data_IF_715281430563
#
_entry.id   IF_715281430563
#
_cell.length_a   1.000
_cell.length_b   1.000
_cell.length_c   1.000
_cell.angle_alpha   90.00
_cell.angle_beta   90.00
_cell.angle_gamma   90.00
#
_symmetry.space_group_name_H-M   'P 1'
#
loop_
_entity.id
_entity.type
_entity.pdbx_description
1 polymer ?
#
# COMPACT_ATOMS: atom_id res chain seq x y z
N UNK A 1 26.88 21.20 -13.43
CA UNK A 1 24.93 21.24 -12.77
C UNK A 1 24.63 20.05 -12.75
N UNK A 2 23.84 18.86 -11.48
CA UNK A 2 23.59 18.02 -11.83
C UNK A 2 22.22 17.80 -12.08
N UNK A 3 21.64 16.79 -12.80
CA UNK A 3 20.03 16.72 -12.72
C UNK A 3 19.38 15.51 -11.71
N UNK A 4 18.52 16.03 -11.28
CA UNK A 4 18.16 14.72 -9.89
C UNK A 4 16.53 14.72 -10.80
N UNK A 5 16.24 13.43 -10.80
CA UNK A 5 14.43 13.17 -11.37
C UNK A 5 14.19 12.77 -9.81
N UNK A 6 13.10 12.45 -9.99
CA UNK A 6 11.91 11.68 -8.79
C UNK A 6 10.77 11.48 -9.17
N UNK A 7 9.95 10.69 -8.74
CA UNK A 7 8.43 10.68 -9.23
C UNK A 7 7.34 11.45 -9.00
N UNK A 8 7.61 12.52 -8.05
CA UNK A 8 6.39 13.63 -7.46
C UNK A 8 6.92 14.98 -7.41
N UNK A 9 6.19 15.97 -7.89
CA UNK A 9 6.77 17.18 -7.84
C UNK A 9 6.58 17.78 -6.10
N UNK A 10 5.80 16.75 -5.47
CA UNK A 10 6.16 17.32 -4.08
C UNK A 10 7.59 16.89 -3.56
N UNK A 11 7.88 15.85 -3.57
CA UNK A 11 9.16 15.17 -3.65
C UNK A 11 10.32 16.11 -4.07
N UNK A 12 10.24 16.54 -5.15
CA UNK A 12 10.88 17.62 -6.31
C UNK A 12 10.79 18.60 -5.26
N UNK A 13 10.08 19.31 -5.09
CA UNK A 13 10.06 20.48 -4.21
C UNK A 13 10.60 20.56 -2.85
N UNK A 14 10.77 19.30 -2.05
CA UNK A 14 11.56 19.28 -0.87
C UNK A 14 12.76 19.12 -1.07
N UNK A 15 13.32 17.95 -2.00
CA UNK A 15 14.59 17.31 -2.14
C UNK A 15 15.32 18.86 -2.68
N UNK A 16 14.94 19.25 -3.50
CA UNK A 16 15.61 21.08 -4.30
C UNK A 16 15.86 22.04 -3.41
N UNK A 17 15.21 21.47 -1.91
CA UNK A 17 15.70 22.74 -0.90
C UNK A 17 16.96 21.69 0.06
N UNK A 18 16.68 20.98 -0.03
CA UNK A 18 18.31 20.22 0.64
C UNK A 18 19.45 20.09 -0.04
N UNK A 19 19.55 19.78 -1.59
CA UNK A 19 20.72 19.66 -2.66
C UNK A 19 21.31 20.97 -2.76
N UNK A 20 20.82 22.41 -2.35
CA UNK A 20 21.11 23.72 -3.12
C UNK A 20 21.47 23.97 -4.26
N UNK A 21 22.21 24.86 -5.14
CA UNK A 21 22.32 25.22 -6.35
C UNK A 21 22.68 24.45 -7.37
N UNK A 22 23.71 23.46 -6.95
CA UNK A 22 24.42 22.60 -8.09
C UNK A 22 23.49 21.49 -8.56
N UNK A 23 22.12 21.41 -7.81
CA UNK A 23 21.38 20.33 -8.64
C UNK A 23 20.15 21.10 -8.80
N UNK A 24 19.96 20.50 -10.10
CA UNK A 24 18.25 21.21 -10.03
C UNK A 24 17.29 19.74 -9.99
N UNK A 25 16.60 19.76 -9.38
CA UNK A 25 15.15 18.27 -9.30
C UNK A 25 13.95 18.67 -9.98
N UNK A 26 13.80 17.44 -10.42
CA UNK A 26 12.46 17.69 -11.69
C UNK A 26 11.78 16.03 -11.09
N UNK A 27 10.12 16.23 -11.37
CA UNK A 27 10.02 15.16 -11.51
C UNK A 27 9.36 14.68 -12.73
N UNK A 28 9.27 13.26 -12.33
CA UNK A 28 8.72 12.49 -14.01
C UNK A 28 7.35 12.50 -13.84
N UNK A 29 6.86 12.89 -12.83
CA UNK A 29 5.22 12.65 -12.29
C UNK A 29 4.68 11.20 -12.53
N UNK A 30 5.64 10.09 -12.17
CA UNK A 30 5.16 8.91 -12.42
C UNK A 30 5.60 8.11 -13.50
N UNK A 31 4.91 7.46 -14.11
CA UNK A 31 5.66 6.15 -14.75
C UNK A 31 5.01 7.56 -16.22
N UNK A 32 6.36 7.17 -17.81
CA UNK A 32 6.28 8.03 -18.00
C UNK A 32 6.19 7.39 -19.82
N UNK A 33 6.06 6.02 -19.63
CA UNK A 33 5.58 5.18 -20.36
C UNK A 33 4.64 3.89 -20.31
N UNK A 34 4.01 3.27 -20.97
CA UNK A 34 2.65 2.50 -20.87
C UNK A 34 2.65 1.51 -21.79
N UNK A 35 1.93 0.39 -21.97
CA UNK A 35 1.64 -0.54 -22.71
C UNK A 35 0.57 -0.02 -23.42
N UNK A 36 0.34 0.44 -25.02
CA UNK A 36 -0.55 0.72 -25.47
C UNK A 36 -1.87 -0.14 -25.18
N UNK A 37 -3.36 0.66 -25.36
CA UNK A 37 -4.43 -0.33 -24.90
C UNK A 37 -5.08 -0.57 -26.12
N UNK A 38 -3.93 -1.55 -27.47
CA UNK A 38 -4.29 -2.13 -28.06
C UNK A 38 -4.06 -3.95 -28.12
N UNK A 39 -4.31 -4.83 -28.76
CA UNK A 39 -3.69 -6.46 -28.34
C UNK A 39 -2.37 -6.20 -29.61
N UNK A 40 -1.65 -7.14 -28.89
CA UNK A 40 0.01 -7.15 -29.68
C UNK A 40 0.78 -6.32 -28.74
N UNK A 41 0.05 -5.58 -27.32
CA UNK A 41 1.38 -4.44 -26.89
C UNK A 41 2.20 -5.20 -26.17
N UNK A 42 2.00 -6.43 -26.01
CA UNK A 42 2.87 -7.84 -25.19
C UNK A 42 2.71 -8.84 -26.40
N UNK A 43 3.89 -9.53 -26.72
CA UNK A 43 3.80 -10.58 -27.87
C UNK A 43 4.60 -11.70 -26.63
N UNK A 44 3.55 -12.76 -26.19
CA UNK A 44 3.75 -14.13 -25.78
C UNK A 44 4.97 -14.87 -26.34
N UNK A 45 4.68 -14.59 -27.78
CA UNK A 45 5.21 -15.68 -29.05
C UNK A 45 7.10 -15.09 -29.09
N UNK A 46 6.95 -14.18 -28.54
CA UNK A 46 8.53 -13.39 -28.77
C UNK A 46 8.93 -12.85 -27.14
N UNK A 47 9.21 -13.83 -26.59
CA UNK A 47 9.41 -13.67 -25.33
C UNK A 47 8.82 -12.47 -24.17
N UNK A 48 7.98 -12.29 -24.86
CA UNK A 48 7.33 -11.26 -23.97
C UNK A 48 7.28 -9.96 -24.73
N UNK A 49 7.93 -9.73 -25.54
CA UNK A 49 8.56 -8.45 -26.28
C UNK A 49 7.08 -7.27 -25.87
N UNK A 50 7.30 -6.22 -25.04
CA UNK A 50 6.36 -5.60 -24.90
C UNK A 50 6.76 -3.92 -25.60
N UNK A 51 5.44 -3.10 -26.21
CA UNK A 51 5.55 -2.25 -26.60
C UNK A 51 5.56 -1.32 -25.91
N UNK A 52 6.45 -0.21 -25.81
CA UNK A 52 6.25 1.55 -25.03
C UNK A 52 5.67 2.64 -25.67
N UNK A 53 4.91 3.11 -25.22
CA UNK A 53 4.25 4.11 -25.24
C UNK A 53 4.49 5.69 -24.43
N UNK A 54 5.00 6.56 -24.73
CA UNK A 54 5.27 7.66 -23.96
C UNK A 54 3.79 8.49 -23.49
N UNK A 55 3.14 8.18 -22.69
CA UNK A 55 1.95 8.96 -22.15
C UNK A 55 1.66 10.57 -22.63
N UNK A 56 0.58 10.98 -23.32
CA UNK A 56 0.10 12.09 -23.35
C UNK A 56 0.38 13.30 -22.33
N UNK A 57 0.35 12.90 -21.08
CA UNK A 57 0.78 13.73 -20.28
C UNK A 57 2.34 14.02 -20.04
N UNK A 58 2.72 12.78 -20.00
CA UNK A 58 4.16 12.95 -19.78
C UNK A 58 5.44 13.50 -20.20
N UNK A 59 4.49 14.14 -22.20
CA UNK A 59 5.26 14.90 -22.70
C UNK A 59 5.88 16.28 -22.14
N UNK A 60 5.06 16.89 -21.73
CA UNK A 60 5.74 18.12 -21.32
C UNK A 60 6.42 17.83 -20.10
N UNK A 61 6.61 17.04 -19.43
CA UNK A 61 7.54 17.11 -18.15
C UNK A 61 9.06 16.37 -18.77
N UNK A 62 8.93 15.52 -19.94
CA UNK A 62 9.74 14.74 -20.53
C UNK A 62 10.52 15.67 -21.47
N UNK A 63 9.96 16.76 -22.11
CA UNK A 63 10.30 18.14 -22.65
C UNK A 63 11.86 18.57 -21.79
N UNK A 64 10.96 19.01 -20.51
CA UNK A 64 11.95 19.98 -19.39
C UNK A 64 13.24 18.94 -18.97
N UNK A 65 12.55 17.90 -18.60
CA UNK A 65 13.58 16.37 -18.66
C UNK A 65 14.96 16.76 -19.54
N UNK A 66 14.46 16.32 -20.67
CA UNK A 66 15.31 16.65 -21.98
C UNK A 66 16.31 17.60 -21.83
N UNK A 67 15.72 18.99 -22.14
CA UNK A 67 16.38 20.23 -22.18
C UNK A 67 17.36 20.53 -20.84
N UNK A 68 17.03 20.09 -19.75
CA UNK A 68 17.62 20.11 -18.49
C UNK A 68 18.67 18.70 -18.17
N UNK A 69 18.31 17.90 -19.03
CA UNK A 69 19.63 17.06 -19.19
C UNK A 69 20.74 17.32 -20.07
N UNK A 70 20.46 17.77 -21.22
CA UNK A 70 21.33 18.33 -21.97
C UNK A 70 22.76 19.25 -21.26
N UNK A 71 22.00 19.83 -20.84
CA UNK A 71 22.95 21.23 -19.87
C UNK A 71 23.86 20.13 -18.69
N UNK A 72 23.21 19.03 -18.22
CA UNK A 72 23.43 18.71 -17.02
C UNK A 72 24.95 17.54 -17.14
N UNK A 73 26.16 17.60 -16.19
CA UNK A 73 27.15 16.96 -16.58
C UNK A 73 26.74 15.36 -15.70
N UNK A 74 25.55 15.33 -14.88
CA UNK A 74 25.35 13.96 -14.26
C UNK A 74 24.07 13.74 -13.83
N UNK A 75 23.40 12.75 -14.08
CA UNK A 75 21.84 12.37 -13.80
C UNK A 75 21.75 11.33 -12.81
N UNK A 76 21.00 11.89 -11.61
CA UNK A 76 21.18 10.96 -10.86
C UNK A 76 19.18 10.33 -10.70
N UNK A 77 18.77 9.35 -10.65
CA UNK A 77 17.57 9.18 -10.73
C UNK A 77 17.39 8.85 -9.35
N UNK A 78 16.36 9.63 -8.69
CA UNK A 78 15.96 9.26 -7.16
C UNK A 78 14.86 8.73 -7.02
N UNK A 79 14.12 7.77 -8.03
CA UNK A 79 13.06 7.66 -7.37
C UNK A 79 12.83 6.36 -6.00
N UNK A 80 11.28 6.37 -5.80
CA UNK A 80 11.39 5.17 -4.39
C UNK A 80 12.14 3.74 -4.86
N UNK A 81 12.56 3.11 -3.95
CA UNK A 81 13.20 2.18 -3.67
C UNK A 81 12.41 0.76 -4.22
N UNK A 82 11.07 0.93 -4.69
CA UNK A 82 10.42 -0.33 -4.53
C UNK A 82 10.84 -1.10 -6.40
N UNK A 83 10.03 -1.62 -6.80
CA UNK A 83 9.64 -2.30 -8.15
C UNK A 83 9.55 -1.21 -8.90
N UNK A 84 8.34 -0.32 -8.52
CA UNK A 84 7.43 1.10 -9.70
C UNK A 84 8.41 1.65 -9.72
N UNK A 85 9.42 2.26 -8.32
CA UNK A 85 10.55 3.51 -8.70
C UNK A 85 11.47 3.06 -9.39
N UNK A 86 12.25 1.74 -9.27
CA UNK A 86 13.27 1.36 -10.40
C UNK A 86 12.66 0.94 -11.69
N UNK A 87 11.23 0.79 -11.67
CA UNK A 87 10.81 0.76 -13.29
C UNK A 87 10.78 2.45 -13.84
N UNK A 88 10.31 3.92 -12.72
CA UNK A 88 10.62 4.53 -13.51
C UNK A 88 11.66 5.20 -13.84
N UNK A 89 12.70 4.66 -12.79
CA UNK A 89 14.04 5.10 -13.34
C UNK A 89 14.48 4.27 -14.84
N UNK A 90 14.55 3.24 -14.77
CA UNK A 90 14.64 2.30 -15.82
C UNK A 90 14.11 3.32 -17.24
N UNK A 91 12.98 3.23 -17.19
CA UNK A 91 12.21 3.79 -18.41
C UNK A 91 12.69 5.37 -18.67
N UNK A 92 13.44 6.41 -17.87
CA UNK A 92 13.94 7.51 -17.75
C UNK A 92 15.16 7.26 -18.28
N UNK A 93 16.10 6.39 -18.02
CA UNK A 93 17.14 5.94 -18.02
C UNK A 93 17.29 5.79 -19.61
N UNK A 94 15.93 4.59 -20.33
CA UNK A 94 16.10 4.37 -21.46
C UNK A 94 15.55 5.35 -22.64
N UNK A 95 14.90 6.51 -22.12
CA UNK A 95 14.25 7.51 -22.93
C UNK A 95 15.09 8.39 -23.33
N UNK A 96 16.13 8.51 -22.21
CA UNK A 96 16.97 9.73 -22.20
C UNK A 96 18.17 8.95 -23.45
N UNK A 97 18.68 7.86 -23.42
CA UNK A 97 19.42 6.75 -23.94
C UNK A 97 19.05 7.05 -25.55
N UNK A 98 17.66 6.70 -26.14
CA UNK A 98 17.00 7.14 -27.02
C UNK A 98 17.27 8.70 -27.39
N UNK A 99 17.02 9.68 -27.00
CA UNK A 99 17.61 10.61 -27.50
C UNK A 99 18.86 10.73 -27.23
N UNK A 100 19.81 9.91 -27.30
CA UNK A 100 21.57 10.13 -27.34
C UNK A 100 21.52 11.23 -26.52
N UNK A 101 20.97 11.43 -24.99
CA UNK A 101 21.68 12.27 -23.97
C UNK A 101 22.25 11.70 -22.67
N UNK A 102 22.58 10.28 -23.24
CA UNK A 102 23.70 9.91 -21.94
C UNK A 102 25.05 9.80 -22.43
N UNK A 103 25.32 10.22 -23.52
CA UNK A 103 26.82 10.12 -23.86
C UNK A 103 27.53 11.14 -22.78
N UNK A 104 28.85 10.14 -22.52
CA UNK A 104 29.76 11.30 -21.69
C UNK A 104 28.88 11.62 -20.41
N UNK A 105 28.00 10.97 -20.28
CA UNK A 105 27.53 11.78 -18.72
C UNK A 105 27.19 10.25 -17.58
N UNK A 106 27.60 10.52 -16.50
CA UNK A 106 27.20 9.58 -15.53
C UNK A 106 25.74 9.84 -15.14
N UNK A 107 25.38 8.76 -15.52
CA UNK A 107 23.59 7.87 -14.75
C UNK A 107 24.05 7.23 -13.23
N UNK A 108 23.55 7.36 -12.26
CA UNK A 108 23.45 7.20 -11.27
C UNK A 108 22.45 6.82 -10.35
N UNK A 109 21.55 5.52 -9.71
CA UNK A 109 20.59 5.56 -9.20
C UNK A 109 20.67 5.93 -7.48
N UNK A 110 19.87 6.68 -7.02
CA UNK A 110 20.07 7.07 -5.67
C UNK A 110 18.54 6.45 -4.77
N UNK A 111 18.50 6.18 -3.99
CA UNK A 111 17.67 5.45 -3.20
C UNK A 111 17.75 6.05 -1.60
N UNK A 112 16.81 6.21 -0.90
CA UNK A 112 16.36 6.94 0.39
C UNK A 112 14.62 6.68 0.97
N UNK A 113 14.52 6.09 2.34
CA UNK A 113 13.41 5.65 2.39
C UNK A 113 12.82 6.44 3.58
N UNK A 114 13.27 7.56 3.37
CA UNK A 114 12.74 8.61 4.21
C UNK A 114 13.28 10.05 2.99
N UNK A 115 12.43 11.15 3.32
CA UNK A 115 12.85 12.67 2.71
C UNK A 115 13.42 13.88 3.85
N UNK A 116 14.12 13.38 4.45
CA UNK A 116 14.81 14.16 5.44
C UNK A 116 15.94 14.43 4.61
N UNK A 117 16.99 15.74 4.99
CA UNK A 117 17.70 16.17 4.91
C UNK A 117 19.07 15.35 4.64
N UNK A 118 19.68 14.35 5.36
CA UNK A 118 20.29 13.56 6.18
C UNK A 118 19.96 12.68 5.72
N UNK A 119 19.20 11.96 5.10
CA UNK A 119 18.46 10.83 4.08
C UNK A 119 18.77 10.74 2.38
N UNK A 120 18.94 11.81 2.31
CA UNK A 120 18.59 12.26 0.66
C UNK A 120 20.17 12.96 0.70
N UNK A 121 21.28 13.58 1.14
CA UNK A 121 22.44 13.70 1.03
C UNK A 121 23.18 12.55 1.09
N UNK A 122 23.23 11.57 2.42
CA UNK A 122 23.98 10.14 2.40
C UNK A 122 22.80 9.22 1.16
N UNK A 123 21.87 9.59 0.28
CA UNK A 123 21.70 8.60 -0.78
C UNK A 123 22.61 8.99 -2.29
N UNK A 124 23.16 10.47 -2.17
CA UNK A 124 23.58 11.12 -3.10
C UNK A 124 24.86 10.82 -3.09
N UNK A 125 25.56 10.44 -2.00
CA UNK A 125 26.69 10.26 -1.80
C UNK A 125 26.76 8.98 -2.16
N UNK A 126 26.04 7.72 -1.47
CA UNK A 126 26.13 6.34 -1.92
C UNK A 126 25.32 5.59 -3.16
N UNK A 127 25.82 6.45 -4.37
CA UNK A 127 24.43 5.47 -5.48
C UNK A 127 24.64 4.58 -6.24
N UNK A 128 24.23 4.13 -6.24
CA UNK A 128 23.95 2.35 -7.56
C UNK A 128 23.85 2.28 -8.59
N UNK A 129 23.93 1.44 -8.92
CA UNK A 129 23.41 1.08 -10.43
C UNK A 129 21.53 0.81 -10.21
N UNK A 130 20.99 0.82 -11.21
CA UNK A 130 19.49 0.55 -11.70
C UNK A 130 19.72 -1.25 -11.50
N UNK A 131 18.28 -1.80 -10.54
CA UNK A 131 18.68 -3.31 -9.97
C UNK A 131 17.53 -3.68 -11.24
N UNK A 132 18.18 -4.92 -11.99
CA UNK A 132 17.21 -5.50 -12.89
C UNK A 132 16.28 -6.73 -12.84
N UNK A 133 16.58 -6.82 -11.87
CA UNK A 133 15.89 -8.04 -11.10
C UNK A 133 14.58 -7.33 -10.56
N UNK A 134 14.53 -5.96 -9.93
CA UNK A 134 13.03 -5.14 -9.74
C UNK A 134 12.49 -4.29 -10.93
N UNK A 135 13.56 -4.55 -12.02
CA UNK A 135 12.91 -3.95 -13.31
C UNK A 135 11.68 -5.22 -13.91
N UNK A 136 12.30 -6.13 -13.90
CA UNK A 136 12.26 -7.13 -14.50
C UNK A 136 10.81 -7.78 -13.97
N UNK A 137 10.74 -7.65 -12.71
CA UNK A 137 9.58 -8.28 -11.89
C UNK A 137 8.03 -7.06 -11.73
N UNK A 138 8.67 -5.84 -12.39
CA UNK A 138 7.60 -5.25 -12.82
C UNK A 138 6.73 -5.15 -14.12
N UNK A 139 8.29 -5.57 -15.09
CA UNK A 139 7.70 -6.01 -16.35
C UNK A 139 6.74 -7.02 -16.53
N UNK A 140 7.60 -8.43 -15.54
CA UNK A 140 6.75 -9.58 -15.49
C UNK A 140 5.07 -9.05 -15.42
N UNK A 141 5.13 -8.05 -14.20
CA UNK A 141 3.66 -7.44 -13.45
C UNK A 141 2.72 -6.98 -14.51
N UNK A 142 3.38 -6.20 -15.11
CA UNK A 142 2.71 -5.20 -16.39
C UNK A 142 2.14 -6.02 -17.75
N UNK A 143 3.27 -7.54 -17.90
CA UNK A 143 2.49 -7.83 -18.83
C UNK A 143 1.41 -8.89 -18.44
N UNK A 144 1.70 -9.13 -17.27
CA UNK A 144 0.21 -10.50 -16.72
C UNK A 144 -0.83 -9.42 -16.86
N UNK A 145 -0.49 -8.29 -15.94
CA UNK A 145 -2.07 -7.19 -15.98
C UNK A 145 -2.25 -7.23 -17.50
N UNK A 146 -1.73 -6.74 -18.40
CA UNK A 146 -2.53 -6.55 -19.59
C UNK A 146 -2.98 -7.42 -20.14
N UNK A 147 -2.81 -8.83 -20.54
CA UNK A 147 -2.55 -10.06 -20.79
C UNK A 147 -3.77 -10.60 -20.10
N UNK A 148 -3.51 -10.46 -19.14
CA UNK A 148 -5.00 -10.84 -18.51
C UNK A 148 -6.44 -10.29 -18.66
N UNK A 149 -6.09 -8.75 -18.57
CA UNK A 149 -6.95 -7.59 -18.60
C UNK A 149 -7.48 -7.94 -20.55
N UNK A 150 -6.70 -8.30 -21.07
CA UNK A 150 -7.16 -8.30 -22.81
C UNK A 150 -7.62 -9.47 -22.88
N UNK A 151 -7.30 -10.75 -22.46
CA UNK A 151 -7.93 -12.08 -22.67
C UNK A 151 -9.42 -12.34 -22.16
N UNK A 152 -9.87 -11.79 -20.85
CA UNK A 152 -10.49 -12.23 -19.82
C UNK A 152 -12.11 -11.20 -20.15
N UNK A 153 -11.52 -9.89 -20.46
CA UNK A 153 -12.51 -8.82 -20.54
C UNK A 153 -13.24 -9.38 -21.70
N UNK A 154 -13.61 -9.72 -22.88
CA UNK A 154 -14.09 -9.69 -23.78
C UNK A 154 -15.34 -11.50 -23.40
N UNK A 155 -14.31 -12.02 -23.45
CA UNK A 155 -15.49 -13.16 -22.06
C UNK A 155 -16.81 -12.70 -20.95
N UNK A 156 -15.98 -12.20 -20.10
CA UNK A 156 -16.69 -11.22 -19.61
C UNK A 156 -17.98 -10.06 -20.21
N UNK A 157 -17.54 -9.45 -21.50
CA UNK A 157 -18.52 -9.07 -21.56
C UNK A 157 -20.16 -9.76 -22.42
N UNK A 158 -19.44 -10.96 -22.89
CA UNK A 158 -20.31 -12.11 -23.32
C UNK A 158 -21.19 -12.43 -22.62
N UNK A 159 -20.47 -12.86 -21.21
CA UNK A 159 -21.04 -13.66 -20.70
C UNK A 159 -22.10 -13.17 -19.36
N UNK A 160 -21.62 -11.79 -18.91
CA UNK A 160 -22.18 -10.81 -17.96
C UNK A 160 -22.45 -9.55 -18.96
N UNK A 161 -23.91 -9.41 -19.18
CA UNK A 161 -23.85 -7.97 -20.12
C UNK A 161 -24.29 -6.98 -19.06
N UNK A 162 -23.43 -5.40 -19.44
CA UNK A 162 -22.86 -4.33 -18.69
C UNK A 162 -21.64 -4.21 -17.78
N UNK A 163 -20.82 -5.45 -17.97
CA UNK A 163 -19.40 -5.67 -17.28
C UNK A 163 -18.48 -4.67 -18.42
N UNK A 164 -17.76 -4.04 -17.71
CA UNK A 164 -16.67 -3.33 -18.56
C UNK A 164 -14.82 -3.94 -18.78
N UNK A 165 -14.98 -4.81 -17.61
CA UNK A 165 -13.39 -5.49 -17.29
C UNK A 165 -13.27 -6.35 -16.58
N UNK A 166 -12.54 -7.14 -16.37
CA UNK A 166 -11.68 -7.97 -15.78
C UNK A 166 -10.30 -7.93 -15.79
N UNK A 167 -9.81 -8.55 -14.42
CA UNK A 167 -8.29 -8.00 -13.98
C UNK A 167 -8.15 -8.50 -12.67
N UNK A 168 -6.65 -8.86 -12.38
CA UNK A 168 -6.35 -9.42 -11.03
C UNK A 168 -6.86 -8.90 -10.02
N UNK A 169 -6.37 -7.38 -9.95
CA UNK A 169 -6.37 -6.58 -8.72
C UNK A 169 -8.30 -6.63 -8.20
N UNK A 170 -9.10 -5.99 -9.49
CA UNK A 170 -10.50 -5.86 -9.63
C UNK A 170 -11.22 -6.86 -8.94
N UNK A 171 -11.23 -8.45 -9.52
CA UNK A 171 -11.07 -9.68 -9.44
C UNK A 171 -11.33 -10.19 -7.86
N UNK A 172 -10.15 -10.17 -7.51
CA UNK A 172 -9.60 -10.15 -5.63
C UNK A 172 -10.42 -9.65 -4.87
N UNK A 173 -10.64 -8.01 -5.09
CA UNK A 173 -11.39 -6.72 -4.40
C UNK A 173 -13.22 -7.34 -4.35
N UNK A 174 -13.21 -7.37 -5.66
CA UNK A 174 -15.31 -8.04 -5.82
C UNK A 174 -14.94 -9.65 -5.05
N UNK A 175 -14.51 -9.97 -5.20
CA UNK A 175 -14.67 -11.33 -4.67
C UNK A 175 -14.52 -11.06 -2.64
N UNK A 176 -13.73 -10.19 -2.36
CA UNK A 176 -13.52 -10.61 -0.32
C UNK A 176 -14.93 -9.49 -0.29
N UNK A 177 -15.43 -8.36 -1.24
CA UNK A 177 -16.59 -7.83 -0.79
C UNK A 177 -17.67 -8.53 -0.97
N UNK A 178 -18.02 -9.86 -1.93
CA UNK A 178 -18.97 -10.36 -2.04
C UNK A 178 -19.03 -11.44 -1.30
N UNK A 179 -18.08 -11.96 -0.77
CA UNK A 179 -17.95 -13.18 0.80
C UNK A 179 -18.14 -12.07 2.00
N UNK A 180 -17.63 -11.11 2.39
CA UNK A 180 -18.47 -9.83 2.91
C UNK A 180 -19.65 -9.70 3.12
N UNK A 181 -20.68 -9.41 1.80
CA UNK A 181 -21.48 -9.30 2.02
C UNK A 181 -22.42 -10.14 2.57
N UNK A 182 -21.97 -11.70 1.72
CA UNK A 182 -22.55 -13.15 1.82
C UNK A 182 -22.83 -13.40 3.63
N UNK A 183 -21.40 -13.03 4.45
CA UNK A 183 -21.46 -13.06 6.17
C UNK A 183 -22.36 -12.40 6.59
N UNK A 184 -22.72 -11.01 6.10
CA UNK A 184 -23.66 -9.78 5.98
C UNK A 184 -25.29 -10.26 6.25
N UNK A 185 -25.60 -11.10 5.30
CA UNK A 185 -26.61 -11.74 4.89
C UNK A 185 -26.78 -12.61 5.17
N UNK A 186 -26.28 -13.76 5.95
CA UNK A 186 -26.19 -14.81 6.83
C UNK A 186 -26.02 -14.84 8.07
N UNK A 187 -25.71 -13.21 9.07
CA UNK A 187 -25.57 -13.14 10.08
C UNK A 187 -26.95 -13.28 10.93
N UNK A 188 -27.09 -13.98 12.12
CA UNK A 188 -27.79 -13.79 12.63
C UNK A 188 -27.21 -13.36 13.97
N UNK A 189 -28.20 -11.95 14.59
CA UNK A 189 -27.75 -11.67 16.19
C UNK A 189 -27.85 -12.14 17.26
N UNK A 190 -26.40 -12.84 17.71
CA UNK A 190 -27.30 -13.41 19.11
C UNK A 190 -26.96 -12.14 20.53
N UNK A 191 -27.83 -12.20 20.80
CA UNK A 191 -28.39 -11.71 22.60
C UNK A 191 -26.89 -12.06 23.35
N UNK A 192 -26.74 -11.35 23.72
CA UNK A 192 -25.82 -11.61 25.38
C UNK A 192 -25.92 -10.16 26.35
N UNK A 193 -25.95 -11.10 27.74
CA UNK A 193 -25.68 -10.17 28.64
C UNK A 193 -24.68 -10.36 29.33
N UNK A 194 -24.50 -9.39 30.41
CA UNK A 194 -22.89 -9.20 31.39
C UNK A 194 -23.48 -8.69 32.39
N UNK A 195 -22.67 -9.28 33.51
CA UNK A 195 -23.41 -8.98 35.06
C UNK A 195 -22.23 -8.07 35.76
N UNK A 196 -21.97 -6.96 36.23
CA UNK A 196 -20.99 -5.86 36.71
C UNK A 196 -21.72 -5.42 38.21
N UNK A 197 -20.59 -5.94 38.57
CA UNK A 197 -20.86 -5.28 40.18
C UNK A 197 -20.25 -4.46 40.55
N UNK A 198 -20.34 -3.46 41.31
CA UNK A 198 -19.70 -2.27 41.84
C UNK A 198 -19.75 -2.29 43.54
N UNK A 199 -18.55 -2.30 44.12
CA UNK A 199 -18.46 -2.51 45.65
C UNK A 199 -17.68 -1.26 46.24
N UNK A 200 -18.46 -0.56 46.91
CA UNK A 200 -18.43 0.55 47.69
C UNK A 200 -17.09 -0.13 49.28
N UNK A 201 -16.15 0.73 49.16
CA UNK A 201 -15.50 -0.05 50.35
C UNK A 201 -15.42 0.75 51.72
N UNK A 202 -15.35 0.83 52.87
CA UNK A 202 -15.64 1.32 53.98
C UNK A 202 -14.56 2.86 53.99
N UNK A 203 -13.60 2.58 52.72
CA UNK A 203 -13.19 4.18 52.58
C UNK A 203 -13.77 4.71 51.30
N UNK A 204 -14.67 4.49 51.27
CA UNK A 204 -15.14 5.06 49.91
C UNK A 204 -14.93 5.11 48.44
N UNK A 205 -13.59 3.80 48.84
CA UNK A 205 -12.98 3.81 47.02
C UNK A 205 -14.06 2.54 46.60
N UNK A 206 -14.41 2.42 44.92
CA UNK A 206 -15.22 1.79 43.79
C UNK A 206 -14.03 0.96 43.29
N UNK A 207 -14.69 -0.73 43.52
CA UNK A 207 -14.52 -1.13 42.86
C UNK A 207 -15.48 -1.80 41.72
N UNK A 208 -15.18 -1.47 40.89
CA UNK A 208 -15.68 -2.38 39.54
C UNK A 208 -15.35 -3.87 39.04
N UNK A 209 -16.27 -4.62 39.44
CA UNK A 209 -15.89 -6.18 38.88
C UNK A 209 -16.90 -6.52 37.81
N UNK A 210 -16.45 -7.86 37.30
CA UNK A 210 -17.19 -8.35 36.17
C UNK A 210 -17.42 -9.85 37.26
N UNK A 211 -18.28 -10.44 36.22
CA UNK A 211 -18.87 -11.77 37.21
C UNK A 211 -17.53 -12.89 36.28
N UNK A 212 -16.91 -13.73 37.19
CA UNK A 212 -16.17 -14.88 36.42
C UNK A 212 -16.10 -16.39 36.46
N UNK A 213 -16.85 -16.41 37.65
CA UNK A 213 -17.83 -17.74 38.10
C UNK A 213 -18.88 -17.69 38.65
N UNK A 214 -19.89 -18.52 38.60
CA UNK A 214 -21.06 -18.67 39.04
C UNK A 214 -21.26 -19.92 39.32
N UNK A 215 -22.05 -20.92 40.91
CA UNK A 215 -21.99 -21.99 41.35
C UNK A 215 -20.92 -22.90 40.53
N UNK A 216 -19.46 -22.25 40.57
CA UNK A 216 -18.54 -23.66 39.86
C UNK A 216 -18.65 -23.33 38.91
N UNK A 217 -19.39 -22.56 37.98
CA UNK A 217 -19.40 -22.37 36.02
C UNK A 217 -19.09 -21.30 35.76
N UNK A 218 -17.80 -21.39 35.00
CA UNK A 218 -17.02 -20.29 34.70
C UNK A 218 -18.11 -19.47 33.75
N UNK A 219 -18.18 -17.98 33.72
CA UNK A 219 -19.02 -17.27 32.99
C UNK A 219 -18.45 -16.74 31.41
N UNK A 220 -18.87 -16.85 30.08
CA UNK A 220 -18.28 -16.48 29.01
C UNK A 220 -19.03 -15.63 28.64
N UNK A 221 -18.92 -15.27 27.39
CA UNK A 221 -19.59 -14.09 26.64
C UNK A 221 -21.50 -13.96 26.50
N UNK A 222 -21.33 -16.02 26.11
CA UNK A 222 -22.73 -16.02 25.87
C UNK A 222 -23.50 -17.06 27.09
N UNK A 223 -22.80 -16.43 28.35
CA UNK A 223 -23.04 -17.31 29.02
C UNK A 223 -24.74 -16.80 30.03
N UNK A 224 -25.13 -15.69 29.48
CA UNK A 224 -26.42 -14.90 30.18
C UNK A 224 -27.45 -14.84 28.27
N UNK A 225 -27.96 -15.21 28.27
CA UNK A 225 -28.75 -14.73 26.57
C UNK A 225 -30.25 -13.95 26.45
N UNK A 226 -30.37 -13.84 27.81
CA UNK A 226 -31.97 -13.22 28.16
C UNK A 226 -31.36 -12.72 29.09
N UNK A 227 -32.94 -11.60 29.67
CA UNK A 227 -32.80 -10.75 30.80
C UNK A 227 -33.14 -11.83 32.15
N UNK A 228 -33.93 -13.16 31.28
CA UNK A 228 -34.25 -13.84 32.85
C UNK A 228 -32.96 -14.32 33.36
N UNK A 229 -31.71 -15.00 32.48
CA UNK A 229 -30.50 -15.48 32.70
C UNK A 229 -29.93 -14.36 34.13
N UNK A 230 -29.83 -12.68 33.79
CA UNK A 230 -29.67 -12.09 34.62
C UNK A 230 -29.96 -11.83 35.69
N UNK A 231 -31.81 -12.26 35.27
CA UNK A 231 -32.09 -11.78 36.80
C UNK A 231 -32.39 -13.20 37.74
N UNK A 232 -32.12 -14.47 36.83
CA UNK A 232 -31.44 -15.63 37.75
C UNK A 232 -30.10 -15.28 39.07
N UNK A 233 -29.54 -15.13 37.97
CA UNK A 233 -27.66 -14.54 38.14
C UNK A 233 -27.79 -13.79 39.46
N UNK A 234 -28.69 -12.67 39.24
CA UNK A 234 -28.89 -11.54 40.22
C UNK A 234 -29.59 -11.88 41.49
N UNK A 235 -30.57 -12.98 41.53
CA UNK A 235 -30.56 -13.29 42.77
C UNK A 235 -30.18 -13.89 43.87
N UNK A 236 -29.20 -15.23 43.04
CA UNK A 236 -28.33 -15.64 43.55
C UNK A 236 -27.37 -15.23 44.17
N UNK A 237 -26.57 -14.16 43.52
CA UNK A 237 -25.61 -13.14 44.48
C UNK A 237 -26.19 -11.82 45.20
N UNK A 238 -27.47 -12.04 45.15
CA UNK A 238 -28.20 -10.54 45.93
C UNK A 238 -28.28 -11.30 47.22
N UNK A 239 -27.66 -9.81 48.01
CA UNK A 239 -27.49 -10.38 49.76
C UNK A 239 -26.44 -11.03 50.31
N UNK A 240 -25.37 -11.52 49.60
CA UNK A 240 -24.39 -12.65 49.97
C UNK A 240 -23.62 -11.04 50.41
N UNK A 241 -22.40 -12.04 51.27
CA UNK A 241 -21.34 -11.22 52.23
C UNK A 241 -20.04 -11.91 50.96
N UNK A 242 -19.24 -10.74 50.64
CA UNK A 242 -18.42 -10.72 49.77
C UNK A 242 -17.09 -10.39 50.47
N UNK A 243 -15.47 -11.15 49.91
CA UNK A 243 -14.85 -11.59 50.84
C UNK A 243 -13.70 -11.16 49.47
N UNK A 244 -12.41 -10.52 49.70
CA UNK A 244 -11.37 -10.28 48.70
C UNK A 244 -10.64 -11.77 49.10
N UNK A 245 -10.34 -12.43 48.43
CA UNK A 245 -9.41 -14.19 48.43
C UNK A 245 -7.75 -14.34 47.77
N UNK A 246 -7.93 -13.13 47.31
CA UNK A 246 -6.62 -12.88 46.80
C UNK A 246 -6.24 -11.61 45.88
N UNK A 247 -5.12 -11.28 45.95
CA UNK A 247 -4.53 -10.20 45.34
C UNK A 247 -3.11 -10.04 44.25
N UNK A 248 -3.59 -10.28 43.10
CA UNK A 248 -2.10 -10.45 42.49
C UNK A 248 -2.29 -9.04 41.47
N UNK A 249 -0.87 -8.75 41.61
CA UNK A 249 -0.03 -7.91 41.12
C UNK A 249 0.52 -8.40 39.40
N UNK A 250 0.04 -7.62 38.69
CA UNK A 250 1.02 -7.77 37.32
C UNK A 250 2.04 -6.44 37.06
N UNK A 251 3.24 -7.04 37.67
CA UNK A 251 4.58 -6.31 37.03
C UNK A 251 4.66 -5.74 35.45
#
# INVERSE_FOLDING_TARGET
MNLVIVESPAKAKTINKYLGSDYTVLASYGHIRDLPSKNGSVDPENSFKMIWEIDSFSKKYLKEITDTARNSEKIILATDPDREGEAIAWHVKEFLNEKKLLKDKKVERVVFNEITKTAVTNGIDNPRNIENELVDAYMARRALDYLVGFNISPILWTKLPGSKSAGRVQSVALRLLTEREHEIEVFKPDEFWTLNLNFLTKENLNINTSIAQLDDKKIEKFSFKNKEDINNALDLIKNKKYNITDIISKI
#
